data_IF_773263777943
#
_entry.id   IF_773263777943
#
_cell.length_a   1.000
_cell.length_b   1.000
_cell.length_c   1.000
_cell.angle_alpha   90.00
_cell.angle_beta   90.00
_cell.angle_gamma   90.00
#
_symmetry.space_group_name_H-M   'P 1'
#
loop_
_entity.id
_entity.type
_entity.pdbx_description
1 polymer ?
#
# COMPACT_ATOMS: atom_id res chain seq x y z
N UNK A 1 17.21 -0.85 -3.25
CA UNK A 1 16.40 -2.04 -2.77
C UNK A 1 14.89 -2.69 -4.20
N UNK A 2 14.89 -3.99 -3.80
CA UNK A 2 13.94 -4.60 -4.96
C UNK A 2 12.96 -4.61 -4.68
N UNK A 3 11.88 -5.05 -5.19
CA UNK A 3 10.00 -4.99 -5.21
C UNK A 3 9.65 -5.68 -4.28
N UNK A 4 8.78 -5.51 -3.52
CA UNK A 4 8.24 -6.10 -2.15
C UNK A 4 7.68 -7.31 -2.63
N UNK A 5 7.47 -8.42 -1.67
CA UNK A 5 7.37 -9.88 -1.94
C UNK A 5 5.83 -9.75 -1.99
N UNK A 6 5.10 -10.61 -2.37
CA UNK A 6 3.50 -11.24 -2.02
C UNK A 6 2.98 -10.11 -1.38
N UNK A 7 2.58 -8.88 -2.31
CA UNK A 7 1.95 -7.75 -2.00
C UNK A 7 0.37 -8.44 -2.51
N UNK A 8 -0.80 -8.33 -1.04
CA UNK A 8 -1.85 -8.55 -1.03
C UNK A 8 -2.37 -7.77 -0.76
N UNK A 9 -4.02 -6.94 -1.75
CA UNK A 9 -4.77 -6.16 -0.86
C UNK A 9 -6.08 -6.79 -0.96
N UNK A 10 -6.70 -7.27 -0.01
CA UNK A 10 -7.95 -7.75 0.40
C UNK A 10 -9.22 -6.00 1.10
N UNK A 11 -10.45 -6.21 0.75
CA UNK A 11 -11.45 -5.92 0.99
C UNK A 11 -11.66 -5.59 2.38
N UNK A 12 -11.94 -5.15 3.35
CA UNK A 12 -12.26 -4.86 4.68
C UNK A 12 -13.60 -4.82 5.32
N UNK A 13 -14.04 -3.67 4.00
CA UNK A 13 -15.03 -3.13 4.09
C UNK A 13 -15.51 -2.44 2.89
N UNK A 14 -17.19 -2.05 2.38
CA UNK A 14 -16.97 -1.65 1.01
C UNK A 14 -16.45 -0.44 0.81
N UNK A 15 -15.71 0.66 1.83
CA UNK A 15 -14.76 1.82 1.71
C UNK A 15 -13.38 1.46 2.33
N UNK A 16 -12.90 0.32 2.43
CA UNK A 16 -11.72 0.09 3.44
C UNK A 16 -10.94 -0.59 2.55
N UNK A 17 -9.74 -0.91 2.39
CA UNK A 17 -8.50 -1.64 2.07
C UNK A 17 -7.70 -2.41 2.74
N UNK A 18 -7.24 -3.54 2.78
CA UNK A 18 -5.59 -3.69 4.03
C UNK A 18 -4.91 -4.40 2.73
N UNK A 19 -3.44 -3.48 2.42
CA UNK A 19 -2.50 -4.04 1.78
C UNK A 19 -1.46 -4.28 2.50
N UNK A 20 -1.12 -5.31 2.19
CA UNK A 20 -0.17 -5.98 2.95
C UNK A 20 1.29 -6.62 2.18
N UNK A 21 2.20 -6.38 2.40
CA UNK A 21 3.40 -7.01 1.69
C UNK A 21 4.64 -7.64 2.19
N UNK A 22 5.52 -8.45 1.41
CA UNK A 22 6.68 -8.97 2.13
C UNK A 22 7.81 -8.32 2.18
N UNK A 23 9.07 -8.57 2.61
CA UNK A 23 9.89 -7.59 2.80
C UNK A 23 11.10 -7.96 1.55
N UNK A 24 11.69 -6.59 0.93
CA UNK A 24 11.87 -6.99 -0.85
C UNK A 24 13.41 -8.11 -0.33
N UNK A 25 13.34 -8.76 -1.46
CA UNK A 25 14.87 -9.91 -1.59
C UNK A 25 16.36 -9.08 -1.26
N UNK A 26 16.35 -7.60 -1.50
CA UNK A 26 17.44 -6.82 -1.24
C UNK A 26 16.92 -5.77 -1.08
N UNK A 27 17.78 -5.67 0.34
CA UNK A 27 17.15 -4.18 0.98
C UNK A 27 18.10 -3.10 0.71
N UNK A 28 19.29 -3.42 0.24
CA UNK A 28 20.53 -2.46 -0.04
C UNK A 28 20.51 -0.99 0.68
N UNK A 29 20.48 -1.72 2.03
CA UNK A 29 20.58 -0.36 2.98
C UNK A 29 20.07 -0.85 4.81
N UNK A 30 20.44 -0.10 5.20
CA UNK A 30 20.47 -0.29 7.05
C UNK A 30 18.97 0.01 7.24
N UNK A 31 18.45 0.83 6.84
CA UNK A 31 17.07 1.26 7.31
C UNK A 31 15.83 0.66 6.68
N UNK A 32 14.81 0.10 6.74
CA UNK A 32 13.29 -0.08 6.06
C UNK A 32 12.33 0.92 6.42
N UNK A 33 12.02 1.25 5.59
CA UNK A 33 10.63 1.69 5.87
C UNK A 33 9.58 1.57 4.45
N UNK A 34 8.32 1.10 4.36
CA UNK A 34 7.70 0.97 3.46
C UNK A 34 6.74 2.30 3.35
N UNK A 35 6.46 2.71 2.00
CA UNK A 35 5.42 3.47 1.27
C UNK A 35 4.54 3.31 0.90
N UNK A 36 3.40 3.23 0.51
CA UNK A 36 2.05 3.54 -0.03
C UNK A 36 1.91 4.38 -0.42
N UNK A 37 1.25 4.54 -2.11
CA UNK A 37 0.65 5.53 -2.70
C UNK A 37 -0.61 4.43 -3.21
N UNK A 38 -1.62 5.73 -2.78
CA UNK A 38 -2.93 5.34 -2.85
C UNK A 38 -3.36 6.44 -4.09
N UNK A 39 -3.97 6.01 -5.55
CA UNK A 39 -4.13 6.78 -6.41
C UNK A 39 -5.51 6.38 -7.01
N UNK A 40 -6.45 7.33 -7.63
CA UNK A 40 -7.70 7.41 -7.64
C UNK A 40 -7.93 7.85 -9.01
N UNK A 41 -7.90 7.41 -9.96
CA UNK A 41 -7.03 7.53 -11.67
C UNK A 41 -5.87 7.73 -11.55
N UNK A 42 -5.97 9.12 -12.06
CA UNK A 42 -4.73 10.04 -12.26
C UNK A 42 -3.82 10.51 -11.29
N UNK A 43 -4.48 10.61 -10.30
CA UNK A 43 -4.48 11.26 -9.04
C UNK A 43 -4.20 10.95 -7.61
N UNK A 44 -3.07 10.95 -7.00
CA UNK A 44 -2.49 10.55 -5.69
C UNK A 44 -3.53 11.34 -4.85
N UNK A 45 -3.79 10.55 -4.08
CA UNK A 45 -5.35 10.83 -2.62
C UNK A 45 -4.23 10.15 -1.82
N UNK A 46 -3.55 9.31 -1.75
CA UNK A 46 -3.23 9.25 -0.32
C UNK A 46 -1.46 8.78 -0.22
N UNK A 47 -0.57 9.38 0.25
CA UNK A 47 0.71 8.99 0.51
C UNK A 47 0.73 8.37 2.17
N UNK A 48 1.27 6.97 2.42
CA UNK A 48 1.07 6.43 4.06
C UNK A 48 2.85 5.80 3.92
N UNK A 49 3.16 6.10 5.00
CA UNK A 49 4.44 5.56 5.29
C UNK A 49 4.61 5.07 6.63
N UNK A 50 4.70 3.49 6.55
CA UNK A 50 5.40 2.44 7.68
C UNK A 50 6.45 1.53 8.00
N UNK A 51 7.10 1.46 9.37
CA UNK A 51 7.65 0.42 9.24
C UNK A 51 8.21 -0.82 9.21
N UNK A 52 6.59 -1.30 9.20
CA UNK A 52 6.06 -2.34 8.38
C UNK A 52 5.08 -2.37 6.66
N UNK A 53 5.25 -3.24 6.14
CA UNK A 53 4.67 -3.73 5.31
C UNK A 53 2.94 -4.10 5.28
N UNK A 54 2.25 -3.28 6.37
CA UNK A 54 0.55 -3.12 6.98
C UNK A 54 0.08 -2.02 6.82
N UNK A 55 -0.74 -2.16 5.77
CA UNK A 55 -1.44 -0.45 5.74
C UNK A 55 -3.34 -0.87 5.63
N UNK A 56 -3.80 -0.22 6.06
CA UNK A 56 -5.19 0.05 6.72
C UNK A 56 -5.55 0.98 6.06
N UNK A 57 -6.24 1.28 5.14
CA UNK A 57 -6.86 2.28 3.86
C UNK A 57 -8.09 2.24 4.11
N UNK A 58 -8.58 3.29 4.96
CA UNK A 58 -9.95 3.46 5.13
C UNK A 58 -10.37 5.07 4.83
N UNK A 59 -12.08 4.77 4.73
CA UNK A 59 -12.65 6.29 4.27
C UNK A 59 -12.15 6.54 2.34
N UNK A 60 -12.33 5.81 1.97
CA UNK A 60 -12.24 5.50 0.26
C UNK A 60 -13.64 6.29 -0.13
N UNK A 61 -13.76 6.82 -1.15
CA UNK A 61 -14.72 6.41 -1.90
C UNK A 61 -15.49 5.22 -2.43
N UNK A 62 -16.73 5.17 -2.02
CA UNK A 62 -17.67 3.64 -3.11
C UNK A 62 -17.87 3.92 -4.52
N UNK A 63 -17.39 2.89 -5.04
CA UNK A 63 -17.64 2.56 -6.60
C UNK A 63 -16.71 3.35 -7.18
N UNK A 64 -15.71 3.37 -6.27
CA UNK A 64 -13.99 4.66 -6.86
C UNK A 64 -13.19 3.37 -7.16
N UNK A 65 -12.54 3.28 -8.38
CA UNK A 65 -10.94 2.49 -8.87
C UNK A 65 -9.95 2.95 -8.25
N UNK A 66 -9.28 2.67 -7.46
CA UNK A 66 -7.48 2.29 -7.03
C UNK A 66 -6.61 1.87 -7.50
N UNK A 67 -5.73 2.45 -7.19
CA UNK A 67 -4.38 1.72 -7.62
C UNK A 67 -3.65 1.68 -6.45
N UNK A 68 -2.97 0.75 -6.18
CA UNK A 68 -2.01 0.69 -4.83
C UNK A 68 -0.53 0.41 -5.75
N UNK A 69 0.11 1.23 -5.19
CA UNK A 69 1.64 1.09 -5.03
C UNK A 69 2.68 1.12 -4.00
#
# INVERSE_FOLDING_TARGET
PSQVQKMTISMTSDNSMHVKCGPPRDRNGPNERYYLEVEAGNTLVRNESHKNCDFRVKDLQYLTNYTFK
#
